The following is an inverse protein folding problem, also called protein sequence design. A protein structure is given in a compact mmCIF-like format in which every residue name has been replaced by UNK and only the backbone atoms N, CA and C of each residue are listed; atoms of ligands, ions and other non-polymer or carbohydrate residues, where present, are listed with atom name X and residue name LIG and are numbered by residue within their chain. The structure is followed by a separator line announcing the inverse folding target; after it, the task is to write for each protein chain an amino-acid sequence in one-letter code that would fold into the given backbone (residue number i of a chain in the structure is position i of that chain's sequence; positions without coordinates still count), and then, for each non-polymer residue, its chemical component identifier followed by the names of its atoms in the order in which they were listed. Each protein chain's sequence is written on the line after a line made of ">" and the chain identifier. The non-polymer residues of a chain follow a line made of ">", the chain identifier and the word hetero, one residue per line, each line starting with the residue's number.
data_IF_560749468792
#
_entry.id   IF_560749468792
#
_cell.length_a   1.000
_cell.length_b   1.000
_cell.length_c   1.000
_cell.angle_alpha   90.00
_cell.angle_beta   90.00
_cell.angle_gamma   90.00
#
_symmetry.space_group_name_H-M   'P 1'
#
loop_
_entity.id
_entity.type
_entity.pdbx_description
1 polymer ?
#
# COMPACT_ATOMS: atom_id res chain seq x y z
N UNK A 1 -37.39 -29.68 -14.19
CA UNK A 1 -38.43 -30.30 -15.12
C UNK A 1 -38.68 -31.61 -15.47
N UNK A 2 -37.90 -32.47 -15.70
CA UNK A 2 -38.07 -33.75 -15.51
C UNK A 2 -38.72 -34.48 -14.74
N UNK A 3 -38.60 -34.20 -13.16
CA UNK A 3 -39.05 -34.77 -12.25
C UNK A 3 -40.43 -34.55 -12.12
N UNK A 4 -41.11 -33.21 -12.23
CA UNK A 4 -42.49 -32.99 -12.51
C UNK A 4 -42.66 -33.25 -13.63
N UNK A 5 -42.64 -33.75 -15.01
CA UNK A 5 -43.17 -34.34 -16.08
C UNK A 5 -43.29 -35.69 -15.72
N UNK A 6 -42.14 -36.71 -14.60
CA UNK A 6 -42.96 -37.81 -15.08
C UNK A 6 -43.77 -37.95 -13.64
N UNK A 7 -43.72 -36.92 -12.69
CA UNK A 7 -44.93 -37.24 -11.45
C UNK A 7 -46.05 -36.87 -12.24
N UNK A 8 -46.38 -36.04 -13.39
CA UNK A 8 -47.29 -35.68 -13.82
C UNK A 8 -48.22 -37.06 -14.79
N UNK A 9 -47.16 -37.52 -14.95
CA UNK A 9 -47.67 -38.46 -15.98
C UNK A 9 -47.92 -39.99 -14.90
N UNK A 10 -47.24 -40.20 -13.91
CA UNK A 10 -47.60 -41.25 -12.84
C UNK A 10 -48.97 -40.72 -12.53
N UNK A 11 -48.98 -39.60 -11.87
CA UNK A 11 -50.97 -39.33 -11.83
C UNK A 11 -51.97 -39.42 -12.82
N UNK A 12 -51.39 -39.73 -13.61
CA UNK A 12 -52.28 -39.88 -15.50
C UNK A 12 -52.98 -41.20 -15.71
N UNK A 13 -51.90 -42.20 -15.28
CA UNK A 13 -52.08 -43.19 -15.68
C UNK A 13 -53.06 -44.25 -14.19
N UNK A 14 -53.46 -43.57 -12.72
CA UNK A 14 -53.89 -44.17 -11.88
C UNK A 14 -55.30 -43.45 -11.36
N UNK A 15 -56.01 -44.06 -11.85
CA UNK A 15 -57.30 -43.64 -11.62
C UNK A 15 -57.55 -44.08 -10.13
N UNK A 16 -57.20 -43.41 -9.12
CA UNK A 16 -57.05 -44.03 -8.05
C UNK A 16 -58.40 -43.14 -7.10
N UNK A 17 -59.03 -43.09 -6.13
CA UNK A 17 -60.03 -42.43 -5.63
C UNK A 17 -59.29 -41.98 -4.31
N UNK A 18 -58.54 -40.90 -4.54
CA UNK A 18 -57.60 -40.39 -3.52
C UNK A 18 -58.11 -39.75 -1.92
N UNK A 19 -58.37 -40.58 -1.07
CA UNK A 19 -58.43 -40.36 0.31
C UNK A 19 -58.09 -39.04 0.31
N UNK A 20 -58.53 -37.68 1.15
CA UNK A 20 -57.67 -36.76 1.42
C UNK A 20 -56.32 -37.25 2.11
N UNK A 21 -55.85 -38.12 2.54
CA UNK A 21 -54.65 -38.49 3.35
C UNK A 21 -53.07 -38.19 2.55
N UNK A 22 -54.19 -39.12 0.91
CA UNK A 22 -52.94 -39.48 0.04
C UNK A 22 -52.48 -37.92 -0.56
N UNK A 23 -53.01 -36.38 -0.50
CA UNK A 23 -53.10 -35.66 -1.11
C UNK A 23 -51.83 -35.01 -0.14
N UNK A 24 -51.98 -34.80 0.83
CA UNK A 24 -51.06 -34.46 2.52
C UNK A 24 -49.69 -35.25 1.86
N UNK A 25 -50.03 -36.53 1.88
CA UNK A 25 -48.68 -37.24 2.02
C UNK A 25 -47.39 -36.89 0.61
N UNK A 26 -48.31 -36.96 -1.00
CA UNK A 26 -47.69 -36.76 -2.27
C UNK A 26 -47.11 -34.85 -1.72
N UNK A 27 -48.03 -34.11 -0.96
CA UNK A 27 -47.52 -32.60 -0.94
C UNK A 27 -46.46 -32.53 -0.29
N UNK A 28 -46.01 -33.36 1.16
CA UNK A 28 -44.98 -33.43 1.69
C UNK A 28 -43.82 -34.01 0.93
N UNK A 29 -43.96 -34.98 0.52
CA UNK A 29 -43.03 -35.56 -0.56
C UNK A 29 -42.24 -34.33 -1.55
N UNK A 30 -43.52 -33.68 -2.12
CA UNK A 30 -42.87 -32.64 -3.13
C UNK A 30 -42.37 -31.18 -2.26
N UNK A 31 -42.88 -31.05 -1.10
CA UNK A 31 -41.93 -30.16 -0.06
C UNK A 31 -40.75 -30.59 0.05
N UNK A 32 -40.54 -31.76 0.74
CA UNK A 32 -39.22 -32.82 0.97
C UNK A 32 -38.52 -32.18 -0.44
N UNK A 33 -38.66 -32.78 -1.28
CA UNK A 33 -37.73 -32.74 -2.34
C UNK A 33 -37.37 -31.03 -3.13
N UNK A 34 -38.10 -30.20 -3.01
CA UNK A 34 -38.10 -29.16 -3.32
C UNK A 34 -37.18 -28.30 -1.75
N UNK A 35 -36.91 -29.08 -0.66
CA UNK A 35 -36.41 -28.42 0.35
C UNK A 35 -34.92 -28.85 0.31
N UNK A 36 -35.16 -30.25 -0.68
CA UNK A 36 -33.55 -30.83 -0.50
C UNK A 36 -32.82 -30.15 -1.96
N UNK A 37 -34.02 -29.85 -3.24
CA UNK A 37 -33.16 -28.84 -4.63
C UNK A 37 -32.70 -27.65 -4.12
N UNK A 38 -33.10 -26.47 -2.57
CA UNK A 38 -33.19 -25.50 -2.52
C UNK A 38 -31.80 -25.69 -1.53
N UNK A 39 -31.43 -27.23 -0.52
CA UNK A 39 -30.31 -27.20 0.28
C UNK A 39 -29.35 -27.74 -0.92
N UNK A 40 -29.23 -28.43 -2.09
CA UNK A 40 -27.83 -28.77 -2.86
C UNK A 40 -28.06 -27.13 -3.53
N UNK A 41 -28.88 -26.43 -3.88
CA UNK A 41 -28.80 -25.05 -4.39
C UNK A 41 -27.54 -24.43 -3.75
N UNK A 42 -27.27 -24.59 -2.53
CA UNK A 42 -26.86 -23.44 -1.60
C UNK A 42 -26.78 -22.27 -1.83
N UNK A 43 -27.99 -21.48 -2.07
CA UNK A 43 -28.51 -20.37 -2.22
C UNK A 43 -28.01 -19.40 -1.34
N UNK A 44 -27.20 -18.41 -1.48
CA UNK A 44 -26.22 -17.30 -0.83
C UNK A 44 -27.52 -15.68 -1.32
N UNK A 45 -27.83 -15.42 0.35
CA UNK A 45 -28.94 -13.81 -0.28
C UNK A 45 -27.47 -12.74 0.30
N UNK A 46 -27.22 -12.01 -0.66
CA UNK A 46 -25.92 -10.80 -0.92
C UNK A 46 -27.22 -9.77 -0.21
N UNK A 47 -27.26 -9.70 1.00
CA UNK A 47 -27.47 -8.72 2.04
C UNK A 47 -26.84 -7.20 1.47
N UNK A 48 -27.28 -6.25 1.11
CA UNK A 48 -26.31 -4.60 1.16
C UNK A 48 -26.26 -4.61 2.41
N UNK A 49 -24.61 -4.08 2.58
CA UNK A 49 -24.52 -4.00 3.84
C UNK A 49 -24.28 -2.21 3.90
N UNK A 50 -25.41 -1.80 4.37
CA UNK A 50 -25.68 -0.35 4.37
C UNK A 50 -24.67 0.43 4.86
N UNK A 51 -23.94 -0.22 5.50
CA UNK A 51 -22.69 0.68 6.63
C UNK A 51 -21.02 0.09 6.05
N UNK A 52 -20.51 1.31 5.19
CA UNK A 52 -18.83 0.81 4.83
C UNK A 52 -17.86 1.72 5.55
N UNK A 53 -16.61 1.01 6.28
CA UNK A 53 -15.64 2.12 6.95
C UNK A 53 -14.75 1.52 5.78
N UNK A 54 -14.17 3.34 5.95
CA UNK A 54 -12.73 3.22 4.92
C UNK A 54 -11.79 3.59 5.95
N UNK A 55 -10.75 2.79 5.94
CA UNK A 55 -9.78 2.97 6.40
C UNK A 55 -8.28 3.69 5.68
N UNK A 56 -8.38 5.16 5.93
CA UNK A 56 -7.28 5.29 5.07
C UNK A 56 -5.44 4.89 6.05
N UNK A 57 -4.99 4.37 5.15
CA UNK A 57 -3.46 3.89 5.67
C UNK A 57 -2.38 4.60 5.33
N UNK A 58 -1.83 5.61 5.38
CA UNK A 58 -0.63 6.71 5.02
C UNK A 58 0.62 6.15 4.85
N UNK A 59 1.68 5.32 3.80
CA UNK A 59 2.62 5.57 4.14
C UNK A 59 3.27 6.91 4.48
N UNK A 60 4.23 6.89 5.78
CA UNK A 60 5.21 7.84 5.95
C UNK A 60 6.99 7.92 6.15
N UNK A 61 7.00 6.22 5.52
CA UNK A 61 8.38 6.53 5.14
C UNK A 61 9.17 7.19 4.84
N UNK A 62 10.51 6.86 5.51
CA UNK A 62 11.87 7.64 4.33
C UNK A 62 11.50 8.13 2.86
N UNK A 63 10.91 6.85 2.14
CA UNK A 63 10.72 6.87 0.84
C UNK A 63 9.88 7.48 0.34
N UNK A 64 8.76 7.33 0.93
CA UNK A 64 7.42 8.53 0.74
C UNK A 64 7.20 9.70 1.41
N UNK A 65 8.46 10.46 2.13
CA UNK A 65 8.74 11.69 2.34
C UNK A 65 8.12 13.00 1.56
N UNK A 66 8.42 12.42 0.32
CA UNK A 66 8.29 13.67 -0.72
C UNK A 66 6.83 13.62 -1.33
N UNK A 67 6.23 12.75 -1.27
CA UNK A 67 4.66 12.15 -1.53
C UNK A 67 3.72 12.98 -0.44
N UNK A 68 3.83 12.76 0.37
CA UNK A 68 2.95 13.14 1.54
C UNK A 68 2.10 14.39 1.05
N UNK A 69 2.50 15.32 0.77
CA UNK A 69 1.17 16.28 0.55
C UNK A 69 -0.12 15.60 -1.05
N UNK A 70 0.59 15.10 -1.34
CA UNK A 70 0.22 14.23 -2.42
C UNK A 70 -0.60 12.78 -1.64
N UNK A 71 0.14 12.53 -0.82
CA UNK A 71 -1.07 11.40 -0.20
C UNK A 71 -2.47 12.15 0.39
N UNK A 72 -2.01 13.22 1.03
CA UNK A 72 -3.13 14.24 1.92
C UNK A 72 -4.06 14.76 0.74
N UNK A 73 -3.63 15.05 -0.31
CA UNK A 73 -4.72 15.94 -1.15
C UNK A 73 -5.45 15.19 -1.31
N UNK A 74 -4.93 13.51 -1.81
CA UNK A 74 -6.07 12.61 -2.25
C UNK A 74 -6.66 12.00 -0.90
N UNK A 75 -6.88 12.24 0.62
CA UNK A 75 -7.40 11.78 1.23
C UNK A 75 -8.32 13.10 1.64
N UNK A 76 -8.13 14.17 1.64
CA UNK A 76 -8.92 15.53 1.40
C UNK A 76 -9.87 15.47 0.27
N UNK A 77 -9.51 15.09 -0.73
CA UNK A 77 -10.55 15.07 -2.21
C UNK A 77 -11.50 14.04 -1.83
N UNK A 78 -11.01 12.73 -1.00
CA UNK A 78 -12.02 11.59 -1.02
C UNK A 78 -13.08 11.73 0.34
N UNK A 79 -12.65 12.45 1.09
CA UNK A 79 -13.26 13.12 2.15
C UNK A 79 -14.22 14.00 1.94
N UNK A 80 -14.08 15.06 0.90
CA UNK A 80 -15.03 15.49 0.38
C UNK A 80 -16.39 15.22 -0.26
N UNK A 81 -15.94 14.10 -0.62
CA UNK A 81 -17.10 13.23 -1.84
C UNK A 81 -17.45 12.29 -1.18
N UNK A 82 -17.19 12.01 -0.04
CA UNK A 82 -17.75 11.13 1.22
C UNK A 82 -19.21 11.17 0.98
N UNK A 83 -19.76 9.64 1.55
CA UNK A 83 -21.36 9.76 1.59
C UNK A 83 -21.59 10.53 3.28
N UNK A 84 -22.66 10.72 3.69
CA UNK A 84 -22.58 10.49 5.27
C UNK A 84 -23.29 9.33 6.09
N UNK A 85 -23.29 8.80 5.44
CA UNK A 85 -23.51 6.80 6.07
C UNK A 85 -22.23 6.52 6.47
N UNK A 86 -20.87 7.07 5.52
CA UNK A 86 -19.74 6.39 5.58
C UNK A 86 -18.96 6.80 6.63
N UNK A 87 -18.49 5.76 7.70
CA UNK A 87 -17.50 5.59 8.63
C UNK A 87 -15.84 5.99 7.94
N UNK A 88 -15.13 6.96 8.59
CA UNK A 88 -13.89 6.81 8.01
C UNK A 88 -12.84 6.85 9.60
N UNK A 89 -11.61 6.43 8.78
CA UNK A 89 -10.60 6.40 10.37
C UNK A 89 -9.42 6.81 9.12
N UNK A 90 -8.30 7.55 9.53
CA UNK A 90 -7.54 7.77 8.75
C UNK A 90 -5.98 7.54 9.87
N UNK A 91 -4.89 6.65 9.52
CA UNK A 91 -4.46 6.27 10.05
C UNK A 91 -2.83 6.59 9.13
N UNK A 92 -1.54 6.18 9.59
CA UNK A 92 -0.06 6.80 9.32
C UNK A 92 0.50 5.81 9.80
N UNK A 93 1.87 5.23 8.68
CA UNK A 93 2.52 4.31 9.27
C UNK A 93 3.84 4.43 8.73
N UNK A 94 5.03 3.77 9.29
CA UNK A 94 6.24 3.71 8.84
C UNK A 94 6.98 2.01 9.42
N UNK A 95 7.61 2.47 10.45
CA UNK A 95 7.41 1.14 11.61
C UNK A 95 6.58 0.94 12.49
N UNK A 96 5.63 1.48 12.45
CA UNK A 96 4.78 1.65 13.80
C UNK A 96 3.60 2.34 13.29
N UNK A 97 2.57 1.56 13.76
CA UNK A 97 1.03 2.43 12.83
C UNK A 97 0.70 3.94 13.77
N UNK A 98 0.21 4.69 13.58
CA UNK A 98 -0.33 6.03 14.48
C UNK A 98 -1.70 6.40 13.76
N UNK A 99 -2.52 6.36 14.70
CA UNK A 99 -4.08 7.31 14.55
C UNK A 99 -3.92 8.43 14.25
N UNK A 100 -3.99 8.83 13.43
CA UNK A 100 -4.37 10.40 12.92
C UNK A 100 -5.73 11.27 12.81
N UNK A 101 -6.56 9.97 12.84
CA UNK A 101 -8.54 10.30 12.90
C UNK A 101 -8.81 9.15 13.66
N UNK A 102 -9.27 8.76 14.15
CA UNK A 102 -10.30 7.77 14.95
C UNK A 102 -11.10 7.27 13.80
N UNK A 103 -11.75 6.40 13.48
CA UNK A 103 -13.17 5.61 12.71
C UNK A 103 -14.22 6.46 13.25
N UNK A 104 -15.10 7.45 12.65
CA UNK A 104 -16.08 7.90 12.56
C UNK A 104 -16.99 8.48 11.34
N UNK A 105 -17.92 8.67 11.40
CA UNK A 105 -19.09 8.94 10.29
C UNK A 105 -18.79 10.90 10.08
N UNK A 106 -17.94 11.53 11.29
CA UNK A 106 -18.04 13.19 11.63
C UNK A 106 -16.83 13.36 10.61
N UNK A 107 -16.01 12.71 10.04
CA UNK A 107 -14.30 12.93 9.61
C UNK A 107 -14.79 13.59 8.29
N UNK A 108 -14.55 15.23 8.36
CA UNK A 108 -14.89 15.64 7.01
C UNK A 108 -13.80 16.14 6.40
N UNK A 109 -12.59 16.39 7.42
CA UNK A 109 -11.39 16.99 6.97
C UNK A 109 -10.54 16.57 7.18
N UNK A 110 -9.08 16.27 6.25
CA UNK A 110 -7.65 15.55 7.18
C UNK A 110 -7.17 16.40 8.16
N UNK A 111 -7.21 15.71 9.21
CA UNK A 111 -6.38 16.13 10.54
C UNK A 111 -5.05 16.30 10.30
N UNK A 112 -4.27 17.59 11.02
CA UNK A 112 -3.25 17.80 11.62
C UNK A 112 -2.19 16.30 11.23
N UNK A 113 -1.47 16.00 11.04
CA UNK A 113 -0.61 14.72 10.80
C UNK A 113 0.31 14.70 12.00
N UNK A 114 0.38 13.65 13.16
CA UNK A 114 1.61 13.52 14.41
C UNK A 114 2.76 13.24 13.77
N UNK A 115 3.54 13.76 14.83
CA UNK A 115 4.96 13.51 14.29
C UNK A 115 5.24 11.85 14.24
N UNK A 116 6.03 11.76 13.21
CA UNK A 116 6.43 10.14 13.23
C UNK A 116 7.69 10.33 14.17
N UNK A 117 8.47 8.82 14.62
CA UNK A 117 9.58 8.66 15.43
C UNK A 117 10.44 7.97 14.79
N UNK A 118 10.12 6.64 13.76
CA UNK A 118 11.12 6.62 13.28
C UNK A 118 10.50 6.07 11.59
N UNK A 119 11.19 6.98 10.77
CA UNK A 119 10.59 6.50 9.44
C UNK A 119 11.46 5.99 8.19
N UNK A 120 12.80 5.01 8.91
CA UNK A 120 13.90 4.02 8.64
C UNK A 120 13.10 3.15 7.56
N UNK A 121 12.21 2.28 8.50
CA UNK A 121 11.19 1.15 8.27
C UNK A 121 10.21 1.13 7.48
N UNK A 122 9.73 0.54 6.75
CA UNK A 122 8.10 -0.05 6.31
C UNK A 122 7.62 -0.97 6.64
N UNK A 123 6.54 -1.10 7.03
CA UNK A 123 6.07 -2.41 7.50
C UNK A 123 4.58 -2.35 7.32
N UNK A 124 3.93 -2.80 6.35
CA UNK A 124 2.80 -2.86 5.26
C UNK A 124 1.90 -3.95 5.88
N UNK A 125 2.55 -4.99 6.54
CA UNK A 125 2.40 -6.09 7.06
C UNK A 125 1.73 -5.68 8.71
N UNK A 126 2.52 -5.45 9.26
CA UNK A 126 2.16 -4.80 10.46
C UNK A 126 0.47 -3.61 10.69
N UNK A 127 1.28 -2.85 9.76
CA UNK A 127 -0.02 -1.82 9.22
C UNK A 127 -1.58 -2.66 8.81
N UNK A 128 -1.35 -3.03 8.36
CA UNK A 128 -2.57 -3.95 7.74
C UNK A 128 -3.85 -4.40 9.10
N UNK A 129 -2.96 -5.42 9.66
CA UNK A 129 -3.01 -6.42 11.25
C UNK A 129 -3.59 -5.49 12.19
N UNK A 130 -2.89 -3.78 12.47
CA UNK A 130 -3.25 -3.33 13.41
C UNK A 130 -4.84 -2.89 13.03
N UNK A 131 -4.44 -2.04 11.57
CA UNK A 131 -5.74 -1.20 11.14
C UNK A 131 -7.23 -1.93 11.05
N UNK A 132 -7.19 -3.42 10.33
CA UNK A 132 -8.15 -4.07 10.47
C UNK A 132 -8.76 -4.99 11.66
N UNK A 133 -7.57 -4.71 12.52
CA UNK A 133 -8.18 -5.01 14.32
C UNK A 133 -8.69 -3.98 14.79
N UNK A 134 -9.05 -2.42 14.49
CA UNK A 134 -9.51 -1.61 14.43
C UNK A 134 -11.47 -1.62 13.87
N UNK A 135 -11.41 -2.62 12.89
CA UNK A 135 -12.34 -2.53 11.70
C UNK A 135 -13.52 -3.37 12.71
N UNK A 136 -14.78 -2.48 12.53
CA UNK A 136 -16.16 -3.39 12.81
C UNK A 136 -16.10 -4.69 11.89
N UNK A 137 -16.35 -5.92 12.40
CA UNK A 137 -16.13 -7.17 11.93
C UNK A 137 -17.43 -7.26 10.74
N UNK A 138 -18.40 -6.30 11.87
CA UNK A 138 -20.51 -6.74 11.03
C UNK A 138 -20.09 -5.60 10.39
N UNK A 139 -19.31 -5.25 9.46
CA UNK A 139 -19.40 -3.87 8.18
C UNK A 139 -18.57 -4.36 7.32
N UNK A 140 -18.35 -3.75 5.77
CA UNK A 140 -18.23 -4.07 4.95
C UNK A 140 -16.74 -3.09 5.54
N UNK A 141 -15.44 -3.54 5.07
CA UNK A 141 -14.57 -2.59 5.46
C UNK A 141 -13.36 -2.17 4.07
N UNK A 142 -13.42 -1.02 3.88
CA UNK A 142 -12.18 -1.02 2.72
C UNK A 142 -11.16 -0.19 3.33
N UNK A 143 -10.14 -0.83 3.14
CA UNK A 143 -8.45 -0.22 3.27
C UNK A 143 -8.20 0.72 2.38
N UNK A 144 -7.94 1.71 2.29
CA UNK A 144 -7.44 2.14 1.21
C UNK A 144 -5.29 2.54 1.27
N UNK A 145 -4.72 1.76 0.69
CA UNK A 145 -3.17 1.82 1.33
C UNK A 145 -2.32 2.87 0.68
N UNK A 146 -2.21 4.04 1.20
CA UNK A 146 -1.12 5.10 0.12
C UNK A 146 0.07 4.36 0.16
N UNK A 147 0.67 4.16 -0.53
CA UNK A 147 2.29 3.52 -0.36
C UNK A 147 3.48 3.53 -1.33
N UNK A 148 4.55 2.99 -1.74
CA UNK A 148 5.26 3.45 -2.92
C UNK A 148 5.28 1.65 -2.95
N UNK A 149 5.51 0.64 -2.02
CA UNK A 149 5.53 -0.50 -2.33
C UNK A 149 6.09 -1.04 -1.52
N UNK A 150 7.47 -0.04 -1.12
CA UNK A 150 8.55 -0.44 -0.65
C UNK A 150 8.39 -1.12 0.69
N UNK A 151 7.97 -2.37 1.35
CA UNK A 151 7.93 -2.76 2.24
C UNK A 151 9.48 -3.34 3.08
N UNK A 152 10.18 -2.47 3.56
CA UNK A 152 11.38 -3.13 4.27
C UNK A 152 11.42 -3.87 5.48
N UNK A 153 10.06 -4.57 6.05
CA UNK A 153 10.05 -5.44 7.10
C UNK A 153 8.92 -6.19 7.32
N UNK A 154 8.38 -7.37 6.81
CA UNK A 154 7.26 -8.22 7.02
C UNK A 154 6.86 -8.91 5.55
N UNK A 155 5.49 -9.16 5.27
CA UNK A 155 5.26 -9.57 4.26
C UNK A 155 4.13 -9.67 4.22
N UNK A 156 3.64 -8.56 3.16
CA UNK A 156 2.38 -7.63 2.97
C UNK A 156 1.63 -8.64 2.50
N UNK A 157 2.05 -9.42 1.23
CA UNK A 157 1.12 -10.24 0.16
C UNK A 157 0.71 -11.60 0.82
N UNK A 158 1.35 -12.15 2.06
CA UNK A 158 0.67 -13.26 3.27
C UNK A 158 -0.22 -12.52 4.28
N UNK A 159 -0.05 -11.34 4.85
CA UNK A 159 -1.35 -10.82 5.59
C UNK A 159 -2.90 -10.24 4.21
N UNK A 160 -2.32 -9.62 3.47
CA UNK A 160 -3.11 -9.84 2.18
C UNK A 160 -4.35 -10.88 1.25
N UNK A 161 -3.47 -12.00 1.69
CA UNK A 161 -4.51 -13.09 1.03
C UNK A 161 -5.36 -13.51 2.01
N UNK A 162 -5.00 -13.06 3.66
CA UNK A 162 -6.18 -13.47 4.50
C UNK A 162 -7.63 -12.69 4.30
N UNK A 163 -7.55 -11.80 3.54
CA UNK A 163 -8.70 -10.90 3.25
C UNK A 163 -9.62 -11.36 2.17
N UNK A 164 -9.05 -12.28 1.65
CA UNK A 164 -9.75 -13.00 0.08
C UNK A 164 -11.06 -13.50 0.21
N UNK A 165 -11.35 -13.86 1.70
CA UNK A 165 -12.46 -14.43 1.89
C UNK A 165 -13.47 -13.76 2.69
N UNK A 166 -12.71 -12.64 3.33
CA UNK A 166 -13.42 -11.36 4.31
C UNK A 166 -14.23 -10.15 3.80
N UNK A 167 -14.87 -9.36 4.56
CA UNK A 167 -15.49 -8.26 4.22
C UNK A 167 -14.40 -7.30 4.50
N UNK A 168 -13.39 -7.56 4.02
CA UNK A 168 -12.22 -6.28 4.02
C UNK A 168 -11.77 -6.50 2.21
N UNK A 169 -11.69 -5.18 1.88
CA UNK A 169 -11.06 -4.86 0.61
C UNK A 169 -9.83 -3.88 0.67
N UNK A 170 -8.59 -4.14 0.06
CA UNK A 170 -7.16 -3.80 0.52
C UNK A 170 -7.29 -2.98 -1.16
N UNK A 171 -7.48 -1.52 -1.42
CA UNK A 171 -7.37 -0.76 -2.24
C UNK A 171 -5.93 -0.31 -2.09
N UNK A 172 -4.87 -0.01 -3.45
CA UNK A 172 -3.49 -0.11 -3.38
C UNK A 172 -3.59 1.66 -4.04
N UNK A 173 -3.47 3.06 -3.68
CA UNK A 173 -2.86 3.69 -4.26
C UNK A 173 -1.23 4.25 -4.00
N UNK A 174 -0.90 3.88 -5.49
CA UNK A 174 0.49 4.11 -5.57
C UNK A 174 1.41 5.37 -5.43
N UNK A 175 1.88 5.40 -4.35
CA UNK A 175 2.78 7.09 -4.09
C UNK A 175 3.75 7.11 -5.30
N UNK A 176 3.93 7.14 -6.14
CA UNK A 176 4.98 7.43 -7.28
C UNK A 176 5.28 8.57 -6.67
N UNK A 177 6.93 8.15 -6.53
CA UNK A 177 7.83 9.27 -6.54
C UNK A 177 8.18 9.82 -7.52
N UNK A 178 7.56 10.87 -7.88
CA UNK A 178 7.44 11.77 -8.98
C UNK A 178 9.24 12.56 -8.62
N UNK A 179 10.21 11.70 -9.56
CA UNK A 179 11.23 11.58 -9.43
C UNK A 179 11.54 12.98 -10.37
N UNK A 180 10.92 14.01 -9.73
CA UNK A 180 11.90 15.09 -10.97
C UNK A 180 13.24 15.43 -10.13
N UNK A 181 14.06 14.54 -9.50
CA UNK A 181 15.56 14.69 -9.65
C UNK A 181 15.76 14.74 -11.69
N UNK A 182 16.31 15.51 -11.91
CA UNK A 182 16.92 15.82 -12.82
C UNK A 182 18.12 15.50 -12.78
N UNK A 183 18.27 15.42 -11.55
CA UNK A 183 20.03 14.69 -11.02
C UNK A 183 20.16 13.28 -10.36
N UNK A 184 20.86 12.56 -10.29
CA UNK A 184 20.80 11.43 -9.44
C UNK A 184 22.07 10.80 -9.49
N UNK A 185 22.39 10.71 -8.19
CA UNK A 185 24.03 10.46 -7.89
C UNK A 185 24.08 8.90 -8.03
N UNK A 186 24.08 7.90 -8.71
CA UNK A 186 24.21 6.97 -9.20
C UNK A 186 25.08 6.20 -8.56
N UNK A 187 26.19 6.33 -8.15
CA UNK A 187 27.51 5.62 -7.73
C UNK A 187 28.43 6.83 -7.16
N UNK A 188 28.81 6.41 -5.64
CA UNK A 188 30.14 6.96 -5.04
C UNK A 188 31.34 6.00 -5.08
N UNK A 189 32.48 5.85 -5.76
CA UNK A 189 33.48 4.69 -5.60
C UNK A 189 34.85 5.54 -5.07
N UNK A 190 35.19 4.75 -3.78
CA UNK A 190 36.47 5.11 -3.43
C UNK A 190 36.98 3.82 -3.07
N UNK A 191 38.51 4.04 -3.10
CA UNK A 191 39.17 2.73 -2.23
C UNK A 191 38.98 2.24 -1.06
N UNK A 192 38.82 1.09 -0.94
CA UNK A 192 38.70 0.10 0.01
C UNK A 192 39.64 0.68 1.23
N UNK A 193 41.19 0.97 0.57
CA UNK A 193 42.12 0.39 1.24
C UNK A 193 43.36 1.66 0.83
N UNK A 194 43.76 2.36 1.69
CA UNK A 194 44.73 3.17 0.84
C UNK A 194 46.22 3.46 1.93
N UNK A 195 47.43 3.97 2.34
CA UNK A 195 48.64 4.47 2.38
C UNK A 195 48.51 5.62 2.80
N UNK A 196 48.87 5.86 4.08
CA UNK A 196 48.85 6.82 4.12
C UNK A 196 50.43 7.66 3.56
N UNK A 197 49.45 9.34 3.16
CA UNK A 197 49.89 10.36 2.13
C UNK A 197 49.96 9.72 0.90
N UNK A 198 49.24 8.71 0.33
CA UNK A 198 48.66 8.24 -1.03
C UNK A 198 47.68 8.76 -1.59
N UNK A 199 47.94 9.08 -3.21
CA UNK A 199 46.32 9.92 -3.46
C UNK A 199 45.59 8.40 -4.42
N UNK A 200 44.00 9.24 -3.49
CA UNK A 200 43.06 8.37 -3.66
C UNK A 200 42.57 8.98 -4.54
N UNK A 201 41.98 7.97 -5.48
CA UNK A 201 40.79 8.52 -6.55
C UNK A 201 39.01 8.32 -5.99
N UNK A 202 39.11 9.55 -5.94
CA UNK A 202 37.42 9.23 -5.63
C UNK A 202 36.69 9.89 -7.30
N UNK A 203 35.37 8.34 -7.29
CA UNK A 203 34.91 8.78 -8.13
C UNK A 203 33.53 8.47 -7.83
N UNK A 204 32.59 9.53 -9.06
CA UNK A 204 31.12 10.31 -9.16
C UNK A 204 31.13 9.52 -10.35
N UNK A 205 29.70 8.82 -10.34
CA UNK A 205 28.56 8.54 -11.64
C UNK A 205 27.40 9.59 -10.86
N UNK A 206 27.46 10.61 -11.99
CA UNK A 206 25.66 11.27 -12.00
C UNK A 206 25.00 11.22 -13.22
N UNK A 207 23.85 10.77 -13.39
CA UNK A 207 22.96 10.69 -14.02
C UNK A 207 22.38 12.20 -14.04
N UNK A 208 22.03 12.59 -15.02
CA UNK A 208 21.02 13.73 -15.41
C UNK A 208 20.01 13.60 -16.77
N UNK A 209 19.25 14.36 -16.45
CA UNK A 209 17.86 14.02 -17.41
C UNK A 209 17.88 14.89 -18.80
N UNK A 210 18.17 15.81 -18.24
CA UNK A 210 18.74 17.60 -19.24
C UNK A 210 20.24 17.74 -19.02
N UNK A 211 20.86 18.81 -19.31
CA UNK A 211 21.69 19.78 -19.62
C UNK A 211 21.88 20.97 -18.13
N UNK A 212 22.48 20.79 -17.66
CA UNK A 212 22.33 21.61 -16.44
C UNK A 212 23.39 22.03 -15.66
N UNK A 213 23.29 23.02 -14.42
CA UNK A 213 25.07 23.12 -13.84
C UNK A 213 24.40 22.38 -12.30
N UNK A 214 25.34 21.87 -11.72
CA UNK A 214 25.54 21.07 -10.38
C UNK A 214 26.59 21.52 -9.53
N UNK A 215 26.24 21.79 -8.33
CA UNK A 215 27.38 22.22 -7.54
C UNK A 215 28.01 20.37 -7.36
N UNK A 216 29.14 19.78 -7.10
CA UNK A 216 28.94 18.64 -6.63
C UNK A 216 30.04 18.75 -5.15
N UNK A 217 29.57 18.31 -3.96
CA UNK A 217 30.37 18.94 -2.50
C UNK A 217 30.82 17.38 -2.34
N UNK A 218 32.13 17.22 -2.11
CA UNK A 218 32.28 15.84 -1.04
C UNK A 218 32.98 16.34 0.21
N UNK A 219 32.77 14.99 0.88
CA UNK A 219 33.28 15.49 2.54
C UNK A 219 33.89 13.73 2.92
N UNK A 220 34.79 14.12 3.88
CA UNK A 220 35.69 13.26 4.67
C UNK A 220 35.49 13.47 6.03
N UNK A 221 35.12 12.36 7.32
CA UNK A 221 34.49 12.47 8.24
C UNK A 221 33.28 14.24 8.88
N UNK A 222 32.82 14.07 7.53
CA UNK A 222 31.72 15.13 7.87
C UNK A 222 32.31 16.53 7.64
N UNK A 223 33.81 16.94 7.77
CA UNK A 223 34.75 17.84 6.82
C UNK A 223 34.52 18.10 5.53
N UNK A 224 33.88 19.22 5.04
CA UNK A 224 34.01 19.46 3.31
C UNK A 224 35.55 19.54 2.68
N UNK A 225 35.57 18.73 1.59
CA UNK A 225 37.11 18.53 1.32
C UNK A 225 36.99 18.69 -0.29
N UNK A 226 35.96 18.92 -0.77
CA UNK A 226 35.93 19.62 -2.19
C UNK A 226 34.50 20.12 -2.22
N UNK A 227 34.25 21.23 -2.83
CA UNK A 227 33.43 22.01 -3.49
C UNK A 227 33.41 22.33 -4.82
N UNK A 228 32.45 22.08 -5.92
CA UNK A 228 33.11 22.55 -7.24
C UNK A 228 31.28 22.07 -8.10
N UNK A 229 31.57 23.74 -8.99
CA UNK A 229 30.17 23.46 -10.14
C UNK A 229 30.51 22.66 -11.08
N UNK A 230 29.89 21.98 -11.62
CA UNK A 230 30.23 21.29 -12.93
C UNK A 230 28.74 21.41 -13.82
N UNK A 231 29.42 21.89 -14.70
CA UNK A 231 28.14 20.92 -15.99
C UNK A 231 27.97 19.84 -16.59
N UNK A 232 26.37 19.06 -16.13
CA UNK A 232 25.67 17.88 -16.37
C UNK A 232 25.21 17.89 -18.07
N UNK A 233 25.78 16.82 -18.92
CA UNK A 233 25.35 16.46 -19.75
C UNK A 233 24.04 15.43 -19.79
N UNK A 234 23.10 15.71 -20.24
CA UNK A 234 22.25 14.57 -20.73
C UNK A 234 22.75 13.55 -20.44
N UNK A 235 21.88 12.20 -19.78
CA UNK A 235 22.63 10.96 -19.44
C UNK A 235 23.85 11.17 -18.49
N UNK A 236 24.76 9.72 -18.72
CA UNK A 236 25.94 9.17 -17.71
C UNK A 236 27.22 10.89 -17.62
N UNK A 237 27.42 11.31 -16.19
CA UNK A 237 28.35 11.78 -15.92
C UNK A 237 29.37 11.05 -14.93
N UNK A 238 30.79 10.97 -15.02
CA UNK A 238 31.98 10.83 -14.81
C UNK A 238 32.70 11.41 -14.37
N UNK A 239 32.84 12.06 -12.93
CA UNK A 239 34.07 12.83 -12.26
C UNK A 239 34.83 11.81 -11.89
N UNK A 240 35.86 12.19 -11.62
CA UNK A 240 37.11 12.09 -10.95
C UNK A 240 38.20 12.95 -9.86
N UNK A 241 37.55 12.82 -8.85
CA UNK A 241 38.47 13.77 -7.71
C UNK A 241 40.11 12.98 -7.51
N UNK A 242 41.14 13.50 -7.23
CA UNK A 242 42.52 13.46 -6.57
C UNK A 242 42.25 13.75 -5.12
N UNK A 243 42.37 13.28 -3.78
CA UNK A 243 42.33 13.32 -2.58
C UNK A 243 43.68 12.81 -1.58
N UNK A 244 44.46 13.62 -0.90
CA UNK A 244 44.78 13.07 -0.24
C UNK A 244 44.33 13.05 1.46
N UNK A 245 44.11 11.78 2.02
CA UNK A 245 43.45 11.84 3.29
C UNK A 245 44.89 12.21 4.35
N UNK A 246 44.41 13.48 5.52
CA UNK A 246 45.31 13.29 6.24
C UNK A 246 45.12 12.53 7.77
N UNK A 247 44.12 11.50 7.68
CA UNK A 247 43.37 11.12 8.77
C UNK A 247 43.55 9.50 8.31
N UNK A 248 44.11 9.05 9.65
CA UNK A 248 44.49 7.61 9.84
C UNK A 248 43.68 7.07 10.03
N UNK A 249 43.26 5.86 9.35
CA UNK A 249 41.90 4.44 10.23
C UNK A 249 41.10 4.55 9.58
N UNK A 250 39.93 4.99 10.24
CA UNK A 250 38.12 4.37 9.18
C UNK A 250 37.87 5.80 8.65
N UNK A 251 38.02 6.00 7.58
CA UNK A 251 37.48 7.05 7.56
C UNK A 251 35.99 6.93 6.58
N UNK A 252 35.00 8.23 6.43
CA UNK A 252 33.72 8.01 5.69
C UNK A 252 34.01 8.74 4.91
N UNK A 253 33.75 8.45 3.60
CA UNK A 253 33.74 9.79 2.54
C UNK A 253 32.31 9.55 2.14
N UNK A 254 31.22 10.83 2.11
CA UNK A 254 30.29 11.21 1.56
C UNK A 254 30.20 12.42 0.27
N UNK A 255 29.42 12.04 -0.68
CA UNK A 255 28.98 13.12 -2.16
C UNK A 255 27.68 13.60 -1.71
N UNK A 256 27.36 14.77 -2.56
CA UNK A 256 26.37 15.50 -2.49
C UNK A 256 26.22 15.83 -3.63
N UNK A 257 25.20 15.89 -4.25
CA UNK A 257 24.93 16.51 -5.56
C UNK A 257 23.82 17.20 -5.68
N UNK A 258 23.79 18.62 -5.71
CA UNK A 258 22.74 19.96 -5.74
C UNK A 258 22.53 20.72 -7.13
N UNK A 259 21.46 20.99 -7.44
CA UNK A 259 21.40 21.94 -8.40
C UNK A 259 21.52 23.34 -8.17
N UNK A 260 23.24 24.20 -8.67
CA UNK A 260 22.92 25.24 -8.85
C UNK A 260 21.96 26.37 -8.79
N UNK A 261 21.59 27.11 -8.13
CA UNK A 261 20.31 27.53 -8.18
C UNK A 261 21.13 28.93 -8.62
#
# INVERSE_FOLDING_TARGET
>A
IPVIVYFVFVLKQHKVQWKKLHYVIYALRIAAISCLIVALANPYILLPIDKEQVLFLMDRSASTSSEEHTATQFIQEALTNKEEKHEVGIYSFADTLKTESLLSSEVEAMPQLSTMTSVSHTNIEEALKMVTSIADKQKATRIVLLTDGNETNGEVLIEANKYANSNVSVDVVPLEKTINEDIVLESFETPQVAYDGEQQQLVLNVYAESEKQAELILYENDEKILQQSVALQEGNNRYTFSHISATTGLIKYEALVQTAN
#
